data_IF_513602308581
#
_entry.id   IF_513602308581
#
_cell.length_a   1.000
_cell.length_b   1.000
_cell.length_c   1.000
_cell.angle_alpha   90.00
_cell.angle_beta   90.00
_cell.angle_gamma   90.00
#
_symmetry.space_group_name_H-M   'P 1'
#
loop_
_entity.id
_entity.type
_entity.pdbx_description
1 polymer ?
#
# COMPACT_ATOMS: atom_id res chain seq x y z
N UNK A 1 -8.58 -4.99 -15.00
CA UNK A 1 -7.21 -4.51 -14.61
C UNK A 1 -6.82 -5.81 -14.80
N UNK A 2 -5.46 -6.15 -14.97
CA UNK A 2 -5.13 -7.43 -15.22
C UNK A 2 -4.34 -7.93 -14.17
N UNK A 3 -4.08 -8.31 -12.78
CA UNK A 3 -2.99 -8.47 -12.31
C UNK A 3 -2.41 -9.71 -12.32
N UNK A 4 -0.89 -9.32 -13.02
CA UNK A 4 -0.27 -10.33 -13.97
C UNK A 4 0.52 -11.12 -13.04
N UNK A 5 0.08 -12.70 -12.78
CA UNK A 5 1.26 -14.12 -12.60
C UNK A 5 0.63 -15.15 -13.15
N UNK A 6 1.27 -15.32 -14.49
CA UNK A 6 1.81 -16.16 -15.00
C UNK A 6 1.71 -16.32 -16.66
N UNK A 7 3.25 -16.09 -17.52
CA UNK A 7 3.04 -16.29 -18.88
C UNK A 7 5.27 -15.96 -18.76
N UNK A 8 5.31 -16.78 -19.66
CA UNK A 8 6.87 -16.82 -19.59
C UNK A 8 7.46 -15.13 -20.33
N UNK A 9 6.74 -14.36 -21.06
CA UNK A 9 7.18 -12.50 -20.78
C UNK A 9 6.73 -12.45 -20.04
N UNK A 10 5.43 -12.82 -18.85
CA UNK A 10 5.22 -12.02 -17.84
C UNK A 10 6.88 -12.21 -16.62
N UNK A 11 7.23 -13.14 -16.88
CA UNK A 11 8.43 -13.80 -15.94
C UNK A 11 9.56 -12.68 -15.94
N UNK A 12 10.00 -12.20 -16.97
CA UNK A 12 11.21 -10.99 -16.88
C UNK A 12 10.51 -9.88 -16.78
N UNK A 13 9.69 -9.40 -17.11
CA UNK A 13 8.50 -8.46 -16.14
C UNK A 13 8.24 -8.31 -14.57
N UNK A 14 8.00 -9.57 -14.56
CA UNK A 14 7.80 -9.67 -13.07
C UNK A 14 9.22 -10.04 -12.10
N UNK A 15 10.11 -10.11 -12.77
CA UNK A 15 11.71 -9.98 -12.43
C UNK A 15 12.05 -8.78 -11.97
N UNK A 16 12.15 -7.55 -13.00
CA UNK A 16 12.50 -6.37 -13.07
C UNK A 16 11.54 -5.84 -11.92
N UNK A 17 10.26 -6.00 -11.92
CA UNK A 17 9.77 -5.47 -11.00
C UNK A 17 9.99 -5.63 -9.60
N UNK A 18 10.02 -7.27 -9.38
CA UNK A 18 10.36 -7.47 -7.68
C UNK A 18 12.18 -7.04 -7.66
N UNK A 19 13.03 -6.44 -9.07
CA UNK A 19 14.53 -6.11 -8.09
C UNK A 19 14.12 -4.91 -8.46
N UNK A 20 13.34 -4.14 -8.78
CA UNK A 20 13.55 -2.63 -9.05
C UNK A 20 12.55 -2.17 -7.45
N UNK A 21 11.71 -3.23 -6.98
CA UNK A 21 10.96 -2.93 -5.82
C UNK A 21 12.37 -3.08 -4.43
N UNK A 22 13.55 -3.94 -4.04
CA UNK A 22 14.22 -3.81 -3.55
C UNK A 22 15.74 -2.85 -3.72
N UNK A 23 16.00 -2.86 -5.14
CA UNK A 23 17.40 -2.17 -5.09
C UNK A 23 17.25 -1.04 -6.49
N UNK A 24 17.07 0.05 -6.33
CA UNK A 24 17.22 0.94 -7.47
C UNK A 24 18.16 2.63 -6.85
N UNK A 25 18.32 3.62 -7.95
CA UNK A 25 17.92 3.04 -9.42
C UNK A 25 19.06 1.74 -9.95
N UNK A 26 18.50 1.31 -10.76
CA UNK A 26 19.55 0.30 -11.88
C UNK A 26 19.32 0.33 -13.02
N UNK A 27 20.83 0.31 -13.94
CA UNK A 27 20.87 0.13 -15.12
C UNK A 27 20.66 -1.13 -16.24
N UNK A 28 19.96 -0.71 -17.28
CA UNK A 28 19.74 -2.18 -18.06
C UNK A 28 20.63 -3.59 -18.26
N UNK A 29 21.94 -2.90 -18.22
CA UNK A 29 23.12 -3.80 -17.71
C UNK A 29 22.58 -4.42 -16.89
N UNK A 30 22.37 -3.66 -15.18
CA UNK A 30 22.52 -4.33 -13.96
C UNK A 30 21.07 -5.36 -13.71
N UNK A 31 20.08 -4.69 -13.89
CA UNK A 31 19.16 -5.53 -14.26
C UNK A 31 19.42 -7.24 -15.06
N UNK A 32 19.69 -6.76 -16.27
CA UNK A 32 20.26 -8.10 -16.80
C UNK A 32 21.11 -9.32 -15.98
N UNK A 33 22.33 -8.56 -15.60
CA UNK A 33 23.09 -9.46 -14.52
C UNK A 33 22.46 -10.04 -13.70
N UNK A 34 21.27 -9.45 -13.00
CA UNK A 34 20.49 -9.95 -11.74
C UNK A 34 19.47 -11.13 -12.24
N UNK A 35 18.87 -10.73 -13.57
CA UNK A 35 17.83 -11.62 -13.71
C UNK A 35 18.47 -12.79 -14.22
N UNK A 36 19.98 -12.27 -15.08
CA UNK A 36 20.55 -14.13 -15.78
C UNK A 36 21.23 -14.60 -14.26
N UNK A 37 22.01 -14.00 -13.07
CA UNK A 37 22.15 -14.97 -12.00
C UNK A 37 21.09 -15.77 -11.24
N UNK A 38 19.85 -15.32 -11.42
CA UNK A 38 19.18 -16.18 -10.62
C UNK A 38 18.58 -17.60 -11.61
N UNK A 39 19.49 -17.67 -12.55
CA UNK A 39 19.28 -19.11 -13.34
C UNK A 39 18.72 -19.16 -14.64
N UNK A 40 17.83 -17.82 -15.35
CA UNK A 40 16.75 -17.98 -16.23
C UNK A 40 17.81 -17.43 -16.92
N UNK A 41 17.86 -18.24 -18.22
CA UNK A 41 18.13 -17.61 -19.74
C UNK A 41 17.47 -16.52 -20.30
N UNK A 42 17.82 -15.45 -20.21
CA UNK A 42 17.28 -14.16 -20.86
C UNK A 42 18.57 -14.00 -21.23
N UNK A 43 17.79 -13.08 -22.80
CA UNK A 43 18.90 -12.57 -23.52
C UNK A 43 18.85 -11.24 -23.27
N UNK A 44 19.88 -10.23 -23.69
CA UNK A 44 20.05 -8.64 -23.20
C UNK A 44 18.95 -7.83 -23.80
N UNK A 45 18.42 -8.40 -25.12
CA UNK A 45 17.00 -7.70 -26.30
C UNK A 45 16.17 -8.14 -25.09
N UNK A 46 15.71 -9.29 -24.79
CA UNK A 46 14.65 -9.62 -24.15
C UNK A 46 14.47 -8.45 -22.60
N UNK A 47 15.51 -8.19 -21.98
CA UNK A 47 15.37 -7.73 -20.80
C UNK A 47 15.02 -5.87 -21.00
N UNK A 48 16.08 -5.44 -22.51
CA UNK A 48 15.49 -4.38 -23.13
C UNK A 48 14.04 -3.69 -23.50
N UNK A 49 13.60 -4.91 -24.13
CA UNK A 49 12.65 -5.15 -24.68
C UNK A 49 11.36 -4.82 -23.94
N UNK A 50 11.60 -5.42 -22.77
CA UNK A 50 10.61 -5.22 -21.47
C UNK A 50 10.46 -4.00 -20.51
N UNK A 51 12.02 -3.77 -20.74
CA UNK A 51 12.09 -2.18 -19.76
C UNK A 51 11.26 -1.00 -20.82
N UNK A 52 11.69 -1.25 -22.09
CA UNK A 52 10.82 0.22 -23.17
C UNK A 52 9.09 -0.35 -22.71
N UNK A 53 8.67 -1.61 -22.85
CA UNK A 53 7.58 -1.38 -22.92
C UNK A 53 6.92 -1.15 -21.31
N UNK A 54 7.84 -1.41 -20.31
CA UNK A 54 7.48 -1.14 -18.76
C UNK A 54 7.57 0.54 -18.73
N UNK A 55 8.32 1.27 -19.26
CA UNK A 55 8.65 2.53 -19.46
C UNK A 55 7.15 3.23 -20.32
N UNK A 56 6.81 2.99 -21.32
CA UNK A 56 5.56 3.01 -22.27
C UNK A 56 4.55 3.02 -21.63
N UNK A 57 4.04 2.14 -20.52
CA UNK A 57 2.92 1.99 -19.53
C UNK A 57 3.68 2.62 -18.13
N UNK A 58 4.62 3.60 -18.39
CA UNK A 58 4.57 4.58 -17.67
C UNK A 58 4.51 3.63 -16.04
N UNK A 59 4.90 2.93 -15.84
CA UNK A 59 5.66 1.67 -14.56
C UNK A 59 6.53 2.02 -14.23
N UNK A 60 7.72 2.57 -14.89
CA UNK A 60 9.10 2.86 -14.42
C UNK A 60 9.59 3.74 -15.13
N UNK A 61 10.16 4.63 -14.29
CA UNK A 61 10.99 5.76 -15.17
C UNK A 61 12.46 5.72 -14.93
N UNK A 62 13.14 7.08 -15.68
CA UNK A 62 14.66 6.89 -15.90
C UNK A 62 15.12 7.82 -14.50
N UNK A 63 15.48 7.59 -13.65
CA UNK A 63 16.53 8.13 -12.89
C UNK A 63 17.89 8.42 -12.73
N UNK A 64 18.37 9.78 -13.64
CA UNK A 64 19.94 9.70 -13.96
C UNK A 64 19.95 8.79 -15.23
N UNK A 65 21.38 8.01 -14.70
CA UNK A 65 21.71 6.88 -15.77
C UNK A 65 20.91 5.28 -15.45
N UNK A 66 20.21 5.40 -14.37
CA UNK A 66 19.25 4.08 -14.17
C UNK A 66 18.05 3.98 -14.23
N UNK A 67 16.76 3.12 -14.04
CA UNK A 67 15.78 2.70 -13.80
C UNK A 67 15.43 2.52 -12.46
N UNK A 68 14.08 3.03 -12.18
CA UNK A 68 13.43 2.58 -10.64
C UNK A 68 11.92 2.75 -10.86
N UNK A 69 10.88 2.16 -10.20
CA UNK A 69 9.38 2.43 -10.25
C UNK A 69 9.03 3.92 -10.16
N UNK A 70 7.88 3.83 -10.85
CA UNK A 70 6.84 5.35 -11.03
C UNK A 70 6.99 5.67 -9.78
N UNK A 71 6.72 6.51 -9.18
CA UNK A 71 6.07 6.54 -8.27
C UNK A 71 4.58 6.84 -8.16
N UNK A 72 4.19 7.00 -9.21
CA UNK A 72 2.32 7.69 -9.47
C UNK A 72 1.90 5.89 -9.60
N UNK A 73 2.64 5.06 -10.43
CA UNK A 73 2.19 3.67 -10.73
C UNK A 73 1.84 3.11 -8.99
N UNK A 74 3.40 3.22 -8.73
CA UNK A 74 2.98 2.24 -7.40
C UNK A 74 1.96 3.08 -5.55
N UNK A 75 1.88 4.22 -6.30
CA UNK A 75 0.17 4.82 -5.36
C UNK A 75 -0.82 4.17 -6.38
N UNK A 76 -1.37 3.80 -7.51
CA UNK A 76 -2.29 3.41 -8.10
C UNK A 76 -2.36 2.09 -7.53
N UNK A 77 -1.26 1.52 -7.24
CA UNK A 77 -1.00 -0.27 -6.88
C UNK A 77 -1.63 -0.40 -5.40
N UNK A 78 -0.96 0.59 -4.72
CA UNK A 78 -1.48 0.63 -3.42
C UNK A 78 -3.10 1.23 -3.46
N UNK A 79 -3.54 2.13 -3.68
CA UNK A 79 -4.85 2.37 -4.25
C UNK A 79 -5.79 1.26 -4.74
N UNK A 80 -5.40 0.87 -5.74
CA UNK A 80 -5.99 0.01 -5.91
C UNK A 80 -6.33 -1.95 -4.96
N UNK A 81 -4.46 -1.97 -4.32
CA UNK A 81 -5.09 -3.43 -3.55
C UNK A 81 -5.90 -2.88 -1.85
N UNK A 82 -5.85 -1.83 -1.45
CA UNK A 82 -6.60 -0.90 -0.50
C UNK A 82 -8.00 -1.28 -1.23
N UNK A 83 -8.58 -1.06 -2.26
CA UNK A 83 -9.75 -1.06 -2.57
C UNK A 83 -10.44 -2.81 -2.63
N UNK A 84 -9.31 -3.33 -3.45
CA UNK A 84 -9.98 -4.87 -3.05
C UNK A 84 -9.66 -5.51 -1.64
N UNK A 85 -8.73 -5.15 -0.96
CA UNK A 85 -8.93 -5.31 0.50
C UNK A 85 -10.25 -5.09 1.29
N UNK A 86 -10.66 -3.88 1.10
CA UNK A 86 -12.08 -3.33 1.04
C UNK A 86 -13.38 -4.49 0.77
N UNK A 87 -13.21 -4.31 -0.34
CA UNK A 87 -14.22 -5.32 -1.00
C UNK A 87 -14.50 -6.64 -0.38
N UNK A 88 -13.84 -6.63 -0.11
CA UNK A 88 -13.27 -8.41 0.56
C UNK A 88 -13.95 -8.69 2.35
N UNK A 89 -13.63 -7.76 2.53
CA UNK A 89 -13.33 -7.58 4.54
C UNK A 89 -14.78 -6.90 4.69
N UNK A 90 -15.51 -6.21 3.94
CA UNK A 90 -16.41 -5.57 4.20
C UNK A 90 -16.05 -4.41 4.72
N UNK A 91 -15.16 -4.06 4.84
CA UNK A 91 -14.56 -2.61 5.31
C UNK A 91 -15.57 -1.21 5.42
N UNK A 92 -15.86 -1.01 6.41
CA UNK A 92 -16.32 0.53 6.29
C UNK A 92 -15.93 1.57 5.47
N UNK A 93 -16.19 2.32 4.75
CA UNK A 93 -15.69 3.53 3.90
C UNK A 93 -15.44 4.64 5.10
N UNK A 94 -14.68 4.59 5.97
CA UNK A 94 -14.37 5.69 6.95
C UNK A 94 -14.51 7.05 6.30
N UNK A 95 -15.41 7.46 5.58
CA UNK A 95 -15.97 8.77 5.55
C UNK A 95 -15.49 10.24 6.56
N UNK A 96 -15.00 11.33 5.68
CA UNK A 96 -15.06 12.45 6.43
C UNK A 96 -16.17 13.04 5.85
N UNK A 97 -17.20 13.79 6.76
CA UNK A 97 -18.51 14.53 6.62
C UNK A 97 -17.58 15.96 6.13
N UNK A 98 -18.39 16.34 5.03
CA UNK A 98 -17.80 17.43 4.03
C UNK A 98 -18.12 19.14 4.79
N UNK A 99 -18.67 18.94 6.33
CA UNK A 99 -18.52 19.92 7.10
C UNK A 99 -18.36 19.51 8.07
N UNK A 100 -17.53 20.16 9.03
CA UNK A 100 -17.82 19.87 10.65
C UNK A 100 -17.75 21.26 11.23
N UNK A 101 -19.02 21.02 11.60
CA UNK A 101 -19.77 22.17 12.51
C UNK A 101 -20.34 21.98 14.16
N UNK A 102 -19.81 20.19 14.33
CA UNK A 102 -19.62 19.53 15.44
C UNK A 102 -18.49 18.61 15.45
N UNK A 103 -17.90 18.04 16.95
CA UNK A 103 -17.06 16.60 17.10
C UNK A 103 -17.93 15.20 16.32
N UNK A 104 -17.43 14.44 15.39
CA UNK A 104 -17.85 13.33 15.48
C UNK A 104 -16.43 12.37 15.81
N UNK A 105 -17.33 11.37 15.93
CA UNK A 105 -16.59 10.05 16.39
C UNK A 105 -16.37 8.89 15.01
N UNK A 106 -15.16 8.56 14.53
CA UNK A 106 -14.99 7.28 13.63
C UNK A 106 -14.38 5.93 14.66
N UNK A 107 -15.17 5.09 14.70
CA UNK A 107 -14.63 3.67 15.00
C UNK A 107 -14.18 3.25 13.87
N UNK A 108 -13.27 2.84 14.16
CA UNK A 108 -12.09 1.66 13.09
C UNK A 108 -11.71 0.27 13.83
N UNK A 109 -12.12 -0.59 12.98
CA UNK A 109 -12.07 -1.85 13.36
C UNK A 109 -11.16 -2.28 13.71
N UNK A 110 -9.38 -2.16 13.64
CA UNK A 110 -7.98 -2.07 13.94
C UNK A 110 -7.34 -0.92 13.49
N UNK A 111 -5.66 -0.73 14.63
CA UNK A 111 -5.26 0.42 13.88
C UNK A 111 -4.99 0.37 12.67
N UNK A 112 -4.45 -0.68 11.46
CA UNK A 112 -4.19 -0.10 10.43
C UNK A 112 -5.08 0.82 9.75
N UNK A 113 -6.06 0.13 9.93
CA UNK A 113 -7.28 0.79 8.90
C UNK A 113 -7.67 2.23 10.29
N UNK A 114 -7.06 2.76 10.85
CA UNK A 114 -7.36 3.86 11.18
C UNK A 114 -5.69 4.67 11.06
N UNK A 115 -4.67 4.22 10.91
CA UNK A 115 -3.50 4.41 10.24
C UNK A 115 -3.20 5.10 8.89
N UNK A 116 -4.24 3.93 8.02
CA UNK A 116 -3.97 4.47 6.79
C UNK A 116 -5.08 5.23 6.42
N UNK A 117 -6.32 5.24 6.96
CA UNK A 117 -7.28 6.72 6.71
C UNK A 117 -6.36 8.23 7.40
N UNK A 118 -5.93 7.62 8.32
CA UNK A 118 -5.36 9.36 8.29
C UNK A 118 -4.36 9.56 7.55
N UNK A 119 -3.35 9.00 7.06
CA UNK A 119 -2.34 9.19 5.96
C UNK A 119 -3.01 9.04 4.37
N UNK A 120 -4.20 9.08 3.94
CA UNK A 120 -4.90 9.45 3.12
C UNK A 120 -5.44 10.40 3.04
N UNK A 121 -6.13 10.97 4.40
CA UNK A 121 -6.74 12.12 4.32
C UNK A 121 -6.21 13.23 4.85
N UNK A 122 -5.05 12.91 4.85
CA UNK A 122 -3.73 14.23 5.45
C UNK A 122 -3.41 14.17 4.24
N UNK A 123 -2.67 13.16 3.09
CA UNK A 123 -2.17 13.83 1.76
C UNK A 123 -3.05 14.59 0.89
N UNK A 124 -4.31 14.25 0.95
CA UNK A 124 -5.77 14.65 0.35
C UNK A 124 -6.06 16.29 1.10
N UNK A 125 -5.29 16.70 2.18
CA UNK A 125 -5.66 18.00 2.89
C UNK A 125 -7.14 18.07 3.15
N UNK A 126 -7.95 16.86 3.50
CA UNK A 126 -8.90 16.75 4.01
C UNK A 126 -8.99 17.01 5.27
N UNK A 127 -8.00 16.25 6.27
CA UNK A 127 -7.91 16.64 8.03
C UNK A 127 -7.68 18.34 8.45
N UNK A 128 -6.87 19.17 7.39
CA UNK A 128 -6.95 20.50 7.79
C UNK A 128 -8.02 21.26 7.28
N UNK A 129 -9.35 21.26 7.99
CA UNK A 129 -9.54 22.45 7.56
C UNK A 129 -9.37 24.08 8.00
N UNK A 130 -10.15 25.22 6.84
CA UNK A 130 -9.39 26.21 7.13
C UNK A 130 -10.16 26.89 8.51
N UNK A 131 -10.89 26.62 9.17
CA UNK A 131 -11.85 26.94 10.42
C UNK A 131 -11.45 26.36 11.69
N UNK A 132 -11.91 27.03 12.62
CA UNK A 132 -11.43 26.40 14.14
C UNK A 132 -11.20 25.11 14.32
N UNK A 133 -10.60 24.50 15.49
CA UNK A 133 -10.32 22.78 15.23
C UNK A 133 -11.40 22.39 16.11
N UNK A 134 -12.19 21.78 15.39
CA UNK A 134 -13.14 20.52 15.39
C UNK A 134 -12.44 19.55 16.01
N UNK A 135 -12.40 18.70 17.18
CA UNK A 135 -12.29 18.00 17.96
C UNK A 135 -12.99 16.55 16.68
N UNK A 136 -11.70 15.94 16.59
CA UNK A 136 -12.28 14.23 16.60
C UNK A 136 -11.49 13.31 17.31
N UNK A 137 -12.70 12.58 17.68
CA UNK A 137 -13.01 11.76 18.55
C UNK A 137 -12.27 9.85 17.83
N UNK A 138 -11.59 9.53 18.14
CA UNK A 138 -10.88 7.99 17.16
C UNK A 138 -11.11 6.78 18.60
N UNK A 139 -11.84 5.67 18.02
CA UNK A 139 -12.19 4.67 18.75
C UNK A 139 -11.46 3.65 18.23
N UNK A 140 -10.71 2.87 17.95
CA UNK A 140 -10.28 1.86 17.84
C UNK A 140 -11.40 0.52 18.65
N UNK A 141 -12.18 -0.15 17.70
CA UNK A 141 -12.96 -1.27 18.19
C UNK A 141 -12.06 -2.43 18.21
N UNK A 142 -11.89 -3.10 19.79
CA UNK A 142 -11.02 -3.95 19.71
C UNK A 142 -11.81 -5.07 19.66
N UNK A 143 -11.27 -6.65 18.76
CA UNK A 143 -11.58 -7.54 18.60
C UNK A 143 -12.70 -8.34 19.64
N UNK A 144 -13.49 -8.84 19.64
CA UNK A 144 -14.15 -9.15 20.38
C UNK A 144 -13.20 -10.25 21.52
N UNK A 145 -12.08 -11.39 20.67
CA UNK A 145 -11.46 -11.95 21.52
C UNK A 145 -9.98 -11.09 22.51
N UNK A 146 -10.03 -9.98 22.43
CA UNK A 146 -9.34 -8.63 22.61
C UNK A 146 -9.98 -8.24 24.06
N UNK A 147 -11.23 -7.89 23.67
CA UNK A 147 -12.17 -7.66 24.71
C UNK A 147 -12.16 -8.53 25.57
N UNK A 148 -12.69 -9.64 25.75
CA UNK A 148 -12.85 -10.93 26.50
C UNK A 148 -11.51 -11.17 27.18
N UNK A 149 -10.53 -10.76 26.56
CA UNK A 149 -9.10 -11.05 27.84
C UNK A 149 -8.83 -10.20 28.20
N UNK A 150 -9.10 -8.61 28.27
CA UNK A 150 -9.35 -7.67 29.17
C UNK A 150 -10.41 -7.76 29.97
N UNK A 151 -11.17 -8.00 29.44
CA UNK A 151 -12.69 -8.80 30.39
C UNK A 151 -11.97 -10.17 31.77
N UNK A 152 -11.23 -10.86 31.75
CA UNK A 152 -10.71 -11.98 31.94
C UNK A 152 -9.94 -11.42 32.89
N UNK A 153 -8.37 -10.52 32.41
CA UNK A 153 -7.48 -10.07 33.08
C UNK A 153 -8.35 -9.13 34.48
N UNK A 154 -9.32 -7.94 33.87
CA UNK A 154 -9.89 -7.56 34.64
C UNK A 154 -10.37 -8.09 36.11
N UNK A 155 -11.27 -9.08 35.80
CA UNK A 155 -11.84 -10.06 36.87
C UNK A 155 -11.03 -10.70 37.66
N UNK A 156 -9.68 -11.12 36.97
CA UNK A 156 -8.66 -11.89 37.69
C UNK A 156 -7.93 -11.14 38.79
N UNK A 157 -7.51 -9.69 38.02
CA UNK A 157 -7.40 -8.57 39.02
C UNK A 157 -8.34 -8.31 40.60
N UNK A 158 -9.53 -7.91 40.14
CA UNK A 158 -10.41 -8.04 40.98
C UNK A 158 -10.88 -9.03 41.96
N UNK A 159 -10.33 -10.46 41.76
CA UNK A 159 -10.99 -11.64 42.57
C UNK A 159 -9.46 -11.90 43.22
N UNK A 160 -8.44 -11.20 43.00
CA UNK A 160 -6.92 -11.38 43.65
C UNK A 160 -6.61 -10.24 45.15
N UNK A 161 -7.84 -9.56 45.57
CA UNK A 161 -7.66 -8.31 46.11
C UNK A 161 -8.58 -8.41 47.26
#
# INVERSE_FOLDING_TARGET
MNVPFAASGQRVRDQLLVILSEDFPLTVKELYGRISRQGHEVSYQAVHKVVVQLQQEGIIEKKGKGLQLNHEWIHRVKDYAFNVDMAYTGGKKYTLPKTFSKPFTIVFDNFSNYVLWIATNARDGKLFSTGKPTRIEVTIAHSPTMARMIENEIKHHLEHH
#
